data_IF_470770767021
#
_entry.id   IF_470770767021
#
_cell.length_a   1.000
_cell.length_b   1.000
_cell.length_c   1.000
_cell.angle_alpha   90.00
_cell.angle_beta   90.00
_cell.angle_gamma   90.00
#
_symmetry.space_group_name_H-M   'P 1'
#
loop_
_entity.id
_entity.type
_entity.pdbx_description
1 polymer ?
#
# COMPACT_ATOMS: atom_id res chain seq x y z
N UNK A 1 2.71 10.90 -25.80
CA UNK A 1 3.75 10.76 -24.61
C UNK A 1 3.00 10.41 -23.16
N UNK A 2 1.64 10.93 -22.95
CA UNK A 2 1.29 10.29 -21.90
C UNK A 2 0.62 9.25 -21.52
N UNK A 3 0.78 8.41 -22.75
CA UNK A 3 -0.12 6.55 -22.36
C UNK A 3 1.31 5.91 -22.37
N UNK A 4 2.07 6.43 -22.60
CA UNK A 4 3.56 5.82 -22.94
C UNK A 4 4.01 5.64 -21.38
N UNK A 5 4.68 6.99 -20.77
CA UNK A 5 4.79 6.81 -19.59
C UNK A 5 3.61 6.02 -18.38
N UNK A 6 2.80 5.84 -18.71
CA UNK A 6 1.71 5.06 -17.86
C UNK A 6 2.01 3.78 -17.98
N UNK A 7 2.32 3.25 -19.24
CA UNK A 7 2.69 1.83 -19.80
C UNK A 7 4.26 1.22 -19.30
N UNK A 8 5.57 1.75 -19.28
CA UNK A 8 5.95 2.35 -18.74
C UNK A 8 6.43 2.01 -17.17
N UNK A 9 5.97 3.15 -16.34
CA UNK A 9 5.73 2.80 -15.00
C UNK A 9 4.83 1.86 -14.38
N UNK A 10 4.08 0.90 -15.79
CA UNK A 10 2.97 -0.78 -15.13
C UNK A 10 4.18 -1.50 -15.45
N UNK A 11 4.76 -1.13 -16.54
CA UNK A 11 5.68 -2.36 -16.64
C UNK A 11 7.04 -2.50 -15.89
N UNK A 12 7.37 -1.51 -15.37
CA UNK A 12 8.49 -1.14 -14.50
C UNK A 12 8.24 -2.02 -12.92
N UNK A 13 6.71 -1.39 -12.70
CA UNK A 13 6.34 -2.16 -11.20
C UNK A 13 5.60 -3.58 -10.97
N UNK A 14 5.31 -4.15 -12.64
CA UNK A 14 5.51 -5.47 -12.58
C UNK A 14 6.72 -6.21 -12.85
N UNK A 15 7.68 -6.00 -13.40
CA UNK A 15 9.49 -6.51 -13.48
C UNK A 15 10.05 -6.35 -12.05
N UNK A 16 9.86 -5.30 -10.95
CA UNK A 16 10.71 -5.19 -9.88
C UNK A 16 9.60 -6.17 -9.20
N UNK A 17 8.26 -6.12 -9.33
CA UNK A 17 7.07 -7.11 -8.48
C UNK A 17 7.94 -8.89 -7.94
N UNK A 18 8.11 -8.88 -9.31
CA UNK A 18 8.26 -10.59 -9.71
C UNK A 18 10.25 -10.56 -9.12
N UNK A 19 10.89 -9.72 -8.83
CA UNK A 19 12.66 -10.24 -8.04
C UNK A 19 12.45 -9.51 -6.48
N UNK A 20 11.78 -8.83 -6.62
CA UNK A 20 12.09 -8.41 -4.74
C UNK A 20 12.09 -9.16 -4.18
N UNK A 21 11.97 -10.61 -4.15
CA UNK A 21 12.81 -11.32 -2.50
C UNK A 21 13.91 -11.48 -2.60
N UNK A 22 14.19 -10.56 -1.55
CA UNK A 22 15.55 -10.03 -1.51
C UNK A 22 15.23 -10.84 0.21
N UNK A 23 15.32 -11.52 0.53
CA UNK A 23 14.90 -12.10 1.65
C UNK A 23 16.86 -11.71 2.71
N UNK A 24 16.56 -10.26 3.29
CA UNK A 24 17.72 -10.46 4.14
C UNK A 24 17.01 -11.73 5.59
N UNK A 25 17.19 -12.70 5.36
CA UNK A 25 17.49 -13.54 6.61
C UNK A 25 18.09 -12.87 7.52
N UNK A 26 17.97 -12.45 8.52
CA UNK A 26 19.05 -11.96 9.78
C UNK A 26 18.56 -13.07 10.81
N UNK A 27 19.56 -14.57 10.03
CA UNK A 27 19.96 -15.77 10.80
C UNK A 27 20.51 -15.13 12.13
N UNK A 28 19.93 -14.38 12.88
CA UNK A 28 20.50 -14.52 14.40
C UNK A 28 19.95 -15.42 15.52
N UNK A 29 20.17 -16.71 15.01
CA UNK A 29 19.67 -17.69 16.13
C UNK A 29 21.33 -18.09 16.63
N UNK A 30 21.73 -17.66 17.32
CA UNK A 30 22.73 -17.91 18.32
C UNK A 30 22.46 -18.97 19.06
N UNK A 31 22.81 -19.85 19.45
CA UNK A 31 21.73 -20.68 20.55
C UNK A 31 22.58 -20.35 21.66
N UNK A 32 21.36 -19.95 22.52
CA UNK A 32 21.61 -19.68 24.04
C UNK A 32 21.71 -20.99 24.74
N UNK A 33 23.24 -21.45 24.76
CA UNK A 33 23.57 -22.29 25.39
C UNK A 33 22.86 -22.23 26.83
N UNK A 34 21.91 -22.95 27.84
CA UNK A 34 21.95 -22.59 29.49
C UNK A 34 22.65 -23.66 29.93
N UNK A 35 23.34 -23.25 30.80
CA UNK A 35 24.16 -23.90 31.68
C UNK A 35 24.63 -25.06 32.33
N UNK A 36 22.80 -25.84 32.15
CA UNK A 36 22.03 -26.93 32.57
C UNK A 36 21.98 -28.24 31.18
N UNK A 37 22.83 -28.08 29.95
CA UNK A 37 22.52 -29.09 29.57
C UNK A 37 21.32 -29.81 28.64
N UNK A 38 19.58 -29.04 29.58
CA UNK A 38 18.64 -29.28 28.76
C UNK A 38 17.98 -28.39 27.10
N UNK A 39 18.16 -29.06 26.15
CA UNK A 39 17.52 -28.50 25.21
C UNK A 39 15.86 -27.88 25.55
N UNK A 40 15.76 -26.98 25.26
CA UNK A 40 14.64 -26.15 26.00
C UNK A 40 13.97 -26.34 24.15
N UNK A 41 13.20 -27.49 23.97
CA UNK A 41 12.92 -27.77 22.52
C UNK A 41 11.84 -26.68 22.85
N UNK A 42 12.64 -25.30 21.58
CA UNK A 42 11.89 -24.33 21.15
C UNK A 42 10.53 -24.86 20.26
N UNK A 43 9.26 -24.43 21.02
CA UNK A 43 8.47 -24.99 19.96
C UNK A 43 8.36 -23.91 18.72
N UNK A 44 8.83 -25.09 17.74
CA UNK A 44 8.60 -24.55 16.15
C UNK A 44 7.08 -23.42 16.15
N UNK A 45 7.89 -22.26 16.56
CA UNK A 45 6.68 -21.20 15.76
C UNK A 45 7.22 -21.40 14.64
N UNK A 46 6.11 -21.31 13.58
CA UNK A 46 5.94 -21.77 12.39
C UNK A 46 6.18 -20.10 12.19
N UNK A 47 7.26 -20.33 11.08
CA UNK A 47 7.78 -18.99 10.86
C UNK A 47 6.98 -18.01 10.12
N UNK A 48 6.50 -17.16 9.93
CA UNK A 48 5.58 -15.90 8.91
C UNK A 48 5.91 -15.92 8.03
N UNK A 49 6.02 -16.88 6.96
CA UNK A 49 6.51 -16.79 5.19
C UNK A 49 6.13 -15.35 4.96
N UNK A 50 6.55 -14.54 4.13
CA UNK A 50 6.21 -13.65 3.20
C UNK A 50 5.53 -13.92 2.15
N UNK A 51 4.51 -12.62 1.99
CA UNK A 51 3.75 -13.10 0.60
C UNK A 51 3.09 -11.67 -0.17
N UNK A 52 3.08 -12.15 -1.44
CA UNK A 52 2.99 -10.96 -2.20
C UNK A 52 1.36 -10.82 -2.40
N UNK A 53 0.95 -9.78 -2.82
CA UNK A 53 -0.75 -10.08 -3.28
C UNK A 53 -1.02 -8.59 -4.34
N UNK A 54 -2.37 -8.97 -4.63
CA UNK A 54 -2.63 -8.55 -5.92
C UNK A 54 -4.32 -7.61 -5.40
N UNK A 55 -4.66 -6.71 -5.21
CA UNK A 55 -5.70 -6.89 -4.55
C UNK A 55 -6.74 -5.23 -5.33
N UNK A 56 -8.16 -5.59 -5.17
CA UNK A 56 -8.79 -4.35 -5.57
C UNK A 56 -9.10 -3.66 -3.94
N UNK A 57 -8.97 -1.85 -4.03
CA UNK A 57 -9.24 -1.74 -2.54
C UNK A 57 -10.37 -0.47 -3.12
N UNK A 58 -10.88 -0.09 -1.90
CA UNK A 58 -11.27 1.00 -1.89
C UNK A 58 -11.34 1.99 -0.60
N UNK A 59 -11.08 3.24 -0.61
CA UNK A 59 -10.48 4.44 -0.05
C UNK A 59 -11.62 5.37 -0.05
N UNK A 60 -11.97 5.55 1.73
CA UNK A 60 -13.47 6.44 1.69
C UNK A 60 -12.69 7.33 2.55
N UNK A 61 -12.52 9.06 2.04
CA UNK A 61 -12.04 10.11 2.92
C UNK A 61 -12.84 11.10 2.74
N UNK A 62 -12.88 11.99 3.59
CA UNK A 62 -13.55 13.28 3.00
C UNK A 62 -14.36 13.79 2.19
N UNK A 63 -15.58 12.61 1.92
CA UNK A 63 -16.69 12.41 1.24
C UNK A 63 -16.26 12.02 -0.11
N UNK A 64 -14.49 11.70 -0.12
CA UNK A 64 -14.32 11.52 -1.88
C UNK A 64 -14.48 9.83 -1.29
N UNK A 65 -14.56 8.96 -2.48
CA UNK A 65 -14.91 7.38 -2.43
C UNK A 65 -13.83 7.19 -3.87
N UNK A 66 -12.65 6.51 -3.37
CA UNK A 66 -11.76 6.12 -4.56
C UNK A 66 -11.77 4.25 -4.61
N UNK A 67 -11.71 4.06 -5.80
CA UNK A 67 -11.22 2.49 -5.54
C UNK A 67 -10.12 2.83 -6.24
N UNK A 68 -9.21 1.25 -6.70
CA UNK A 68 -7.72 1.09 -6.56
C UNK A 68 -7.68 -0.15 -6.58
N UNK A 69 -6.67 -0.30 -7.89
CA UNK A 69 -5.71 -1.58 -7.42
C UNK A 69 -4.27 -1.46 -6.30
N UNK A 70 -4.21 -2.54 -5.86
CA UNK A 70 -3.01 -2.50 -5.18
C UNK A 70 -1.81 -3.75 -5.57
N UNK A 71 -0.68 -3.50 -5.20
CA UNK A 71 -0.08 -4.50 -5.81
C UNK A 71 0.95 -4.11 -4.72
N UNK A 72 1.54 -5.70 -4.02
CA UNK A 72 2.35 -5.23 -2.61
C UNK A 72 2.76 -6.48 -1.87
N UNK A 73 3.74 -6.37 -1.31
CA UNK A 73 4.56 -7.32 -0.25
C UNK A 73 4.34 -7.22 0.98
N UNK A 74 3.81 -8.03 2.09
CA UNK A 74 4.16 -8.39 3.15
C UNK A 74 5.08 -9.38 3.70
N UNK A 75 5.93 -8.61 4.44
CA UNK A 75 7.25 -9.37 5.01
C UNK A 75 6.81 -9.45 6.31
N UNK A 76 5.88 -10.26 7.37
CA UNK A 76 5.96 -10.43 8.66
C UNK A 76 7.16 -10.07 9.41
N UNK A 77 7.63 -9.29 9.97
CA UNK A 77 8.74 -8.36 10.99
C UNK A 77 9.75 -8.13 9.89
N UNK A 78 9.19 -7.39 8.98
CA UNK A 78 10.16 -6.95 8.03
C UNK A 78 9.82 -5.97 7.18
N UNK A 79 10.35 -5.49 5.78
CA UNK A 79 9.82 -4.45 5.29
C UNK A 79 9.53 -5.08 3.57
N UNK A 80 8.51 -4.48 3.63
CA UNK A 80 7.93 -4.54 1.51
C UNK A 80 7.69 -3.40 1.16
N UNK A 81 7.02 -3.62 0.05
CA UNK A 81 6.66 -2.31 -1.05
C UNK A 81 5.34 -3.00 -1.48
N UNK A 82 4.58 -1.15 -1.71
CA UNK A 82 3.32 -1.20 -2.03
C UNK A 82 2.73 -0.47 -3.24
N UNK A 83 2.43 -0.75 -4.06
CA UNK A 83 1.80 0.29 -5.40
C UNK A 83 0.61 -0.16 -5.40
N UNK A 84 -0.05 0.95 -5.51
CA UNK A 84 -1.46 1.42 -5.21
C UNK A 84 -2.12 2.63 -6.33
N UNK A 85 -2.77 1.95 -7.41
CA UNK A 85 -3.42 2.90 -8.12
C UNK A 85 -5.11 3.49 -8.15
N UNK A 86 -5.45 4.61 -7.46
CA UNK A 86 -6.12 4.85 -7.14
C UNK A 86 -6.96 6.06 -8.22
N UNK A 87 -8.45 5.77 -8.48
CA UNK A 87 -9.31 6.58 -9.32
C UNK A 87 -10.43 7.10 -8.71
N UNK A 88 -10.74 8.59 -8.44
CA UNK A 88 -12.29 9.08 -8.29
C UNK A 88 -12.88 9.10 -9.31
N UNK A 89 -14.18 8.53 -9.66
CA UNK A 89 -14.97 8.45 -10.81
C UNK A 89 -15.57 9.89 -10.84
N UNK A 90 -16.05 10.07 -9.66
CA UNK A 90 -16.97 11.40 -9.74
C UNK A 90 -16.03 12.45 -10.21
N UNK A 91 -14.94 12.68 -9.91
CA UNK A 91 -14.27 13.88 -10.75
C UNK A 91 -13.19 13.44 -11.58
N UNK A 92 -13.69 14.12 -12.96
CA UNK A 92 -12.96 13.90 -14.18
C UNK A 92 -11.52 13.71 -14.54
N UNK A 93 -11.16 12.40 -14.10
CA UNK A 93 -9.30 12.09 -14.24
C UNK A 93 -8.47 12.18 -13.32
N UNK A 94 -9.21 12.39 -12.14
CA UNK A 94 -8.49 12.15 -11.12
C UNK A 94 -7.90 11.00 -10.63
N UNK A 95 -6.23 10.83 -11.15
CA UNK A 95 -5.37 10.05 -10.79
C UNK A 95 -4.35 10.03 -9.58
N UNK A 96 -4.20 8.70 -9.50
CA UNK A 96 -3.49 8.62 -7.96
C UNK A 96 -2.25 7.75 -8.06
N UNK A 97 -1.28 7.78 -8.06
CA UNK A 97 0.11 6.36 -7.71
C UNK A 97 0.87 6.48 -6.78
N UNK A 98 0.68 5.66 -6.06
CA UNK A 98 1.00 5.78 -4.73
C UNK A 98 2.64 4.68 -4.80
N UNK A 99 3.50 4.95 -4.26
CA UNK A 99 4.66 3.97 -3.84
C UNK A 99 5.07 4.05 -2.47
N UNK A 100 4.69 2.94 -1.60
CA UNK A 100 4.80 2.70 -0.30
C UNK A 100 5.93 2.04 0.02
N UNK A 101 6.38 2.27 1.38
CA UNK A 101 7.49 1.30 1.88
C UNK A 101 6.17 1.25 3.52
N UNK A 102 6.33 -0.62 3.48
CA UNK A 102 5.61 -0.81 4.45
C UNK A 102 6.42 -1.40 5.45
N UNK A 103 6.33 -1.59 6.96
CA UNK A 103 6.88 -2.22 7.74
C UNK A 103 5.96 -3.49 8.22
N UNK A 104 5.67 -4.63 8.33
CA UNK A 104 5.10 -5.44 8.96
C UNK A 104 5.01 -6.32 10.21
N UNK A 105 3.96 -6.24 11.14
CA UNK A 105 4.51 -6.79 12.40
C UNK A 105 3.80 -8.37 12.20
N UNK A 106 4.33 -9.50 12.16
CA UNK A 106 3.58 -10.58 12.51
C UNK A 106 2.42 -11.05 13.56
N UNK A 107 1.84 -10.82 13.24
CA UNK A 107 0.55 -11.54 14.69
C UNK A 107 -0.03 -12.85 14.73
N UNK A 108 -0.44 -13.36 13.54
CA UNK A 108 -0.61 -14.50 13.80
C UNK A 108 0.08 -15.49 12.12
N UNK A 109 0.50 -16.87 12.55
CA UNK A 109 0.99 -17.62 11.66
C UNK A 109 0.54 -18.79 11.98
N UNK A 110 -0.24 -19.85 11.58
CA UNK A 110 -1.55 -20.73 11.71
C UNK A 110 -1.63 -21.32 10.26
N UNK A 111 -0.97 -21.97 9.88
CA UNK A 111 -1.31 -22.88 8.25
C UNK A 111 -1.45 -22.16 7.59
N UNK A 112 -2.24 -21.73 6.77
CA UNK A 112 -2.49 -21.20 5.33
C UNK A 112 -3.03 -19.94 5.90
N UNK A 113 -2.94 -19.48 7.38
CA UNK A 113 -3.75 -18.20 7.90
C UNK A 113 -2.63 -17.42 7.93
N UNK A 114 -2.33 -16.57 7.79
CA UNK A 114 -1.46 -15.28 8.34
C UNK A 114 -1.91 -13.49 8.74
N UNK A 115 -1.70 -13.08 9.75
CA UNK A 115 -2.00 -12.15 10.05
C UNK A 115 -1.09 -11.09 10.10
N UNK A 116 -0.84 -9.97 9.98
CA UNK A 116 -0.02 -8.82 9.98
C UNK A 116 -0.33 -6.95 10.49
N UNK A 117 0.28 -7.18 11.18
CA UNK A 117 -0.17 -5.13 11.53
C UNK A 117 0.50 -4.52 10.45
N UNK A 118 0.67 -3.98 9.60
CA UNK A 118 1.19 -3.36 8.91
C UNK A 118 1.36 -2.07 8.78
N UNK A 119 2.01 -1.11 8.47
CA UNK A 119 2.70 0.52 8.52
C UNK A 119 3.33 0.87 7.00
N UNK A 120 2.38 1.68 6.46
CA UNK A 120 2.55 1.95 4.91
C UNK A 120 2.58 3.17 4.93
N UNK A 121 4.29 3.99 4.46
CA UNK A 121 4.39 5.11 4.49
C UNK A 121 5.50 5.43 2.90
N UNK A 122 4.84 6.88 2.69
CA UNK A 122 5.20 6.88 1.09
C UNK A 122 4.62 8.02 0.11
N UNK A 123 5.25 8.39 -0.99
CA UNK A 123 4.31 9.13 -1.82
C UNK A 123 3.33 8.97 -2.95
N UNK A 124 3.28 9.95 -2.97
CA UNK A 124 1.45 9.86 -3.57
C UNK A 124 1.50 10.86 -4.83
N UNK A 125 1.36 10.55 -6.09
CA UNK A 125 1.75 11.10 -7.19
C UNK A 125 0.16 11.01 -8.12
N UNK A 126 -0.24 12.01 -7.95
CA UNK A 126 -1.51 12.88 -8.10
C UNK A 126 -1.50 14.08 -9.37
N UNK A 127 -2.67 13.59 -10.45
CA UNK A 127 -2.70 13.91 -11.32
C UNK A 127 -4.28 15.19 -11.07
N UNK A 128 -4.47 16.04 -11.12
CA UNK A 128 -5.49 16.77 -10.69
C UNK A 128 -5.89 17.93 -12.19
N UNK A 129 -7.26 17.70 -12.37
CA UNK A 129 -7.70 19.12 -13.51
C UNK A 129 -8.42 20.26 -12.58
N UNK A 130 -7.74 21.54 -12.91
CA UNK A 130 -8.27 22.52 -12.17
C UNK A 130 -9.25 23.17 -13.48
N UNK A 131 -10.64 23.30 -13.10
CA UNK A 131 -11.48 23.92 -13.21
C UNK A 131 -11.52 25.93 -13.59
N UNK A 132 -10.93 25.92 -14.67
CA UNK A 132 -10.65 27.57 -15.56
C UNK A 132 -12.32 28.53 -15.17
N UNK A 133 -13.08 27.97 -15.27
CA UNK A 133 -14.47 28.33 -15.48
C UNK A 133 -15.22 27.93 -16.46
N UNK A 134 -16.10 28.92 -16.83
CA UNK A 134 -17.03 28.60 -18.12
C UNK A 134 -16.90 29.24 -19.32
N UNK A 135 -16.80 28.84 -20.48
CA UNK A 135 -16.29 29.73 -21.59
C UNK A 135 -17.91 30.51 -21.85
N UNK A 136 -17.34 31.27 -22.65
CA UNK A 136 -18.84 32.25 -23.92
C UNK A 136 -20.09 31.31 -24.03
N UNK A 137 -19.92 29.99 -24.43
CA UNK A 137 -20.31 28.85 -24.75
C UNK A 137 -21.51 28.47 -23.70
N UNK A 138 -21.09 28.41 -22.33
CA UNK A 138 -21.11 27.74 -21.48
C UNK A 138 -20.89 26.73 -21.22
N UNK A 139 -20.02 25.88 -21.57
CA UNK A 139 -19.34 24.52 -21.74
C UNK A 139 -18.10 25.40 -20.35
N UNK A 140 -18.17 24.09 -19.58
CA UNK A 140 -16.83 23.88 -17.96
C UNK A 140 -15.59 24.12 -18.89
N UNK A 141 -14.45 25.02 -18.57
CA UNK A 141 -13.35 24.77 -19.38
C UNK A 141 -12.25 24.07 -17.97
N UNK A 142 -11.40 22.88 -18.65
CA UNK A 142 -10.77 22.28 -17.82
C UNK A 142 -9.36 22.52 -17.78
N UNK A 143 -8.49 23.29 -16.96
CA UNK A 143 -6.94 23.14 -17.02
C UNK A 143 -6.20 21.92 -17.13
N UNK A 144 -5.27 21.28 -17.43
CA UNK A 144 -4.81 19.84 -17.92
C UNK A 144 -4.54 19.92 -16.38
N UNK A 145 -4.40 18.90 -16.11
CA UNK A 145 -3.90 18.43 -14.78
C UNK A 145 -2.21 18.86 -14.20
N UNK A 146 -2.06 19.75 -13.12
CA UNK A 146 -0.94 20.07 -12.63
C UNK A 146 -0.55 18.22 -11.83
N UNK A 147 0.91 18.74 -11.76
CA UNK A 147 1.14 17.26 -11.10
C UNK A 147 1.60 17.74 -9.57
N UNK A 148 1.39 16.81 -8.81
CA UNK A 148 1.84 16.86 -7.49
C UNK A 148 2.05 15.89 -6.94
N UNK A 149 2.77 16.08 -5.98
CA UNK A 149 3.57 14.93 -5.00
C UNK A 149 2.99 15.17 -3.70
N UNK A 150 2.42 13.74 -2.42
CA UNK A 150 1.88 13.84 -1.59
C UNK A 150 2.09 13.02 -0.81
N UNK A 151 2.02 13.10 0.75
CA UNK A 151 2.33 12.22 1.15
C UNK A 151 1.34 11.13 1.72
N UNK A 152 1.80 9.93 2.07
CA UNK A 152 0.43 8.53 1.94
C UNK A 152 1.37 8.45 3.97
N UNK A 153 0.53 7.87 4.76
CA UNK A 153 0.45 7.20 5.88
C UNK A 153 -0.67 6.13 5.94
N UNK A 154 -0.11 4.95 5.45
CA UNK A 154 -1.77 3.61 5.89
C UNK A 154 -1.50 2.62 7.08
N UNK A 155 -1.71 2.67 7.94
CA UNK A 155 -1.87 1.67 9.31
C UNK A 155 -2.84 0.69 8.26
N UNK A 156 -2.77 -0.20 8.61
CA UNK A 156 -3.88 -1.38 8.18
C UNK A 156 -3.40 -2.44 8.41
N UNK A 157 -4.38 -3.55 9.06
CA UNK A 157 -4.32 -5.10 9.34
C UNK A 157 -4.72 -5.65 7.99
N UNK A 158 -3.50 -6.47 7.97
CA UNK A 158 -3.01 -7.36 6.25
C UNK A 158 -3.77 -8.90 6.85
N UNK A 159 -4.27 -9.49 6.43
CA UNK A 159 -4.71 -10.58 6.29
C UNK A 159 -4.73 -11.74 5.25
N UNK A 160 -3.74 -12.70 5.33
CA UNK A 160 -3.64 -13.83 4.29
C UNK A 160 -4.71 -15.22 5.09
N UNK A 161 -5.48 -15.90 3.66
CA UNK A 161 -6.18 -16.89 4.07
C UNK A 161 -5.98 -18.09 2.81
N UNK A 162 -5.07 -18.90 3.02
CA UNK A 162 -5.13 -19.78 1.78
C UNK A 162 -4.21 -18.34 0.44
N UNK A 163 -5.15 -18.36 -0.55
CA UNK A 163 -4.93 -17.20 -1.81
C UNK A 163 -5.67 -16.20 -1.63
N UNK A 164 -6.28 -16.05 -0.06
CA UNK A 164 -7.35 -14.44 -0.05
C UNK A 164 -6.44 -13.98 0.37
N UNK A 165 -6.09 -12.24 0.01
CA UNK A 165 -5.75 -11.09 0.73
C UNK A 165 -6.32 -10.66 0.94
N UNK A 166 -7.07 -10.13 2.62
CA UNK A 166 -7.71 -9.33 3.20
C UNK A 166 -6.71 -7.90 3.61
N UNK A 167 -7.40 -7.08 3.49
CA UNK A 167 -6.59 -5.71 4.37
C UNK A 167 -7.55 -4.52 4.66
N UNK A 168 -7.80 -4.01 5.68
CA UNK A 168 -8.55 -2.75 6.61
C UNK A 168 -7.79 -2.08 7.23
N UNK A 169 -7.90 -0.72 7.26
CA UNK A 169 -6.98 0.28 7.95
C UNK A 169 -7.33 1.42 7.60
N UNK A 170 -6.48 2.50 8.01
CA UNK A 170 -6.96 4.23 8.01
C UNK A 170 -6.11 4.38 7.14
N UNK A 171 -6.55 5.44 6.10
CA UNK A 171 -5.53 5.80 4.84
C UNK A 171 -5.98 7.50 5.37
N UNK A 172 -4.23 7.93 5.41
CA UNK A 172 -4.05 9.35 5.69
C UNK A 172 -3.17 9.75 4.91
N UNK A 173 -3.97 11.14 3.82
CA UNK A 173 -3.21 11.64 3.28
C UNK A 173 -2.85 12.99 3.45
N UNK A 174 -1.65 13.22 2.81
CA UNK A 174 -0.77 14.54 3.01
C UNK A 174 -0.43 15.88 2.12
N UNK A 175 -0.91 16.40 1.70
CA UNK A 175 -0.29 17.55 0.75
C UNK A 175 0.70 18.04 0.59
N UNK A 176 1.37 18.10 -0.39
CA UNK A 176 2.99 18.26 -0.41
C UNK A 176 3.67 17.41 1.01
N UNK A 177 3.69 16.40 1.74
CA UNK A 177 4.06 15.63 2.90
C UNK A 177 3.87 16.41 3.98
N UNK A 178 2.66 17.34 4.29
CA UNK A 178 2.12 18.45 5.49
C UNK A 178 1.32 17.57 6.39
N UNK A 179 1.76 16.98 7.38
CA UNK A 179 0.64 16.05 8.05
C UNK A 179 -0.40 16.70 8.85
N UNK A 180 -0.31 17.70 8.99
CA UNK A 180 -1.26 19.14 9.71
C UNK A 180 -2.40 19.05 9.18
N UNK A 181 -3.87 19.04 9.84
CA UNK A 181 -5.26 19.38 9.67
C UNK A 181 -5.19 20.61 8.84
N UNK A 182 -4.87 21.68 9.11
CA UNK A 182 -4.37 23.21 8.85
C UNK A 182 -3.90 23.30 7.36
N UNK A 183 -3.05 22.32 7.10
CA UNK A 183 -2.60 22.31 5.67
C UNK A 183 -3.17 21.27 4.43
N UNK A 184 -4.65 21.16 4.90
CA UNK A 184 -5.52 20.04 4.15
C UNK A 184 -5.27 18.47 4.27
N UNK A 185 -4.09 18.27 5.46
CA UNK A 185 -4.23 16.60 5.70
C UNK A 185 -5.58 16.04 5.89
N UNK A 186 -5.97 14.81 5.07
CA UNK A 186 -7.10 14.23 5.19
C UNK A 186 -7.22 12.74 5.42
N UNK A 187 -7.86 12.08 6.02
CA UNK A 187 -7.76 10.63 6.20
C UNK A 187 -9.30 9.91 6.54
N UNK A 188 -9.39 8.73 6.13
CA UNK A 188 -10.23 7.80 6.37
C UNK A 188 -10.18 6.21 6.38
N UNK A 189 -11.21 5.69 5.94
CA UNK A 189 -11.26 4.03 6.28
C UNK A 189 -10.43 3.64 4.39
N UNK A 190 -9.78 2.57 4.65
CA UNK A 190 -9.76 1.79 3.37
C UNK A 190 -9.86 0.47 3.91
N UNK A 191 -10.00 -0.33 2.84
CA UNK A 191 -10.24 -1.94 2.47
C UNK A 191 -9.62 -2.56 1.40
N UNK A 192 -9.50 -3.62 1.33
CA UNK A 192 -8.75 -4.27 0.15
C UNK A 192 -9.32 -5.55 0.34
N UNK A 193 -9.73 -6.42 -0.86
CA UNK A 193 -9.67 -7.49 -1.47
C UNK A 193 -9.10 -8.00 -2.22
N UNK A 194 -8.13 -9.29 -2.75
CA UNK A 194 -7.24 -9.88 -3.28
C UNK A 194 -6.74 -10.96 -2.97
N UNK A 195 -6.26 -11.46 -3.85
CA UNK A 195 -5.44 -12.92 -4.19
C UNK A 195 -3.84 -12.21 -3.73
N UNK A 196 -3.42 -13.97 -2.96
CA UNK A 196 -1.90 -14.17 -2.59
C UNK A 196 -1.44 -14.76 -3.47
N UNK A 197 -0.11 -14.80 -3.66
CA UNK A 197 0.84 -15.80 -4.03
C UNK A 197 2.43 -15.29 -4.32
#
# INVERSE_FOLDING_TARGET
MKRLLFTAVMATAFFFGTNAQTVINNDYSSPITGADGQSVSQSSDEESESWSYGAVGFYSFDGFENWGLTYGGINPNGIGIDFALRMNFKDHGNFNADVLLNYSLGLVSKGSTQVALTLAFGPSFRTQDELKGVNDKGNLEWEKGKFFVDGVLNPRLSVKVGKLALSAGYFYWAPKFKFSKDDGATGGFNCSLGLSF
#
